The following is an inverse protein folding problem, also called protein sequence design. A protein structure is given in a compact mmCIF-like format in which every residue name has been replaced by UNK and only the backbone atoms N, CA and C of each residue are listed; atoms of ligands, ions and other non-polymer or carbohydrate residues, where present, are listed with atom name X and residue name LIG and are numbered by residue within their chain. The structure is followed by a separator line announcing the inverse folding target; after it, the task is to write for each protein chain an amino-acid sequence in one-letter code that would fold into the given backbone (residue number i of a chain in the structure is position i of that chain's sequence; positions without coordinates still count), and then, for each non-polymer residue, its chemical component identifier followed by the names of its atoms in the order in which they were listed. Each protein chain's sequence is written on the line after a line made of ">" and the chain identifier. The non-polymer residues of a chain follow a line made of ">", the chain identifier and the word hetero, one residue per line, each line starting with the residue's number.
data_IF_117994013663
#
_entry.id   IF_117994013663
#
_cell.length_a   1.000
_cell.length_b   1.000
_cell.length_c   1.000
_cell.angle_alpha   90.00
_cell.angle_beta   90.00
_cell.angle_gamma   90.00
#
_symmetry.space_group_name_H-M   'P 1'
#
loop_
_entity.id
_entity.type
_entity.pdbx_description
1 polymer ?
#
# COMPACT_ATOMS: atom_id res chain seq x y z
N UNK A 1 1.29 2.52 1.57
CA UNK A 1 0.85 2.31 2.55
C UNK A 1 0.43 1.00 3.25
N UNK A 2 0.04 0.48 4.25
CA UNK A 2 -0.03 -0.59 5.00
C UNK A 2 -0.91 -0.55 6.14
N UNK A 3 -1.33 -1.41 6.47
CA UNK A 3 -1.75 -1.91 8.11
C UNK A 3 -1.87 -3.16 8.52
N UNK A 4 -2.66 -3.40 9.44
CA UNK A 4 -3.15 -5.01 9.75
C UNK A 4 -4.43 -5.35 9.06
N UNK A 5 -4.73 -6.72 8.36
CA UNK A 5 -5.55 -7.35 7.45
C UNK A 5 -6.24 -8.16 8.29
N UNK A 6 -7.60 -8.32 8.43
CA UNK A 6 -8.77 -9.14 8.78
C UNK A 6 -8.04 -10.60 8.37
N UNK A 7 -7.77 -10.88 7.38
CA UNK A 7 -7.53 -12.40 6.78
C UNK A 7 -6.28 -12.02 5.53
N UNK A 8 -4.82 -12.65 5.74
CA UNK A 8 -3.88 -12.36 5.09
C UNK A 8 -4.07 -12.45 3.82
N UNK A 9 -5.11 -13.18 3.23
CA UNK A 9 -5.25 -13.37 1.75
C UNK A 9 -5.90 -12.42 1.43
N UNK A 10 -6.94 -11.32 2.24
CA UNK A 10 -7.67 -10.16 1.97
C UNK A 10 -6.79 -8.99 1.76
N UNK A 11 -7.69 -7.92 1.43
CA UNK A 11 -6.95 -6.81 1.36
C UNK A 11 -8.31 -5.82 2.48
N UNK A 12 -8.55 -6.22 3.41
CA UNK A 12 -9.82 -5.92 4.19
C UNK A 12 -9.04 -5.09 5.80
N UNK A 13 -8.96 -3.97 5.47
CA UNK A 13 -8.02 -3.66 6.50
C UNK A 13 -8.65 -3.38 8.22
N UNK A 14 -8.30 -3.94 9.42
CA UNK A 14 -8.67 -4.14 10.52
C UNK A 14 -9.37 -2.50 11.30
N UNK A 15 -8.25 -1.61 10.38
CA UNK A 15 -8.80 -0.67 11.23
C UNK A 15 -7.89 1.04 10.34
N UNK A 16 -8.99 1.80 9.98
CA UNK A 16 -8.46 2.39 8.86
C UNK A 16 -7.77 3.46 9.15
N UNK A 17 -8.06 3.99 10.89
CA UNK A 17 -7.01 4.75 10.95
C UNK A 17 -5.57 4.41 11.62
N UNK A 18 -5.24 3.55 11.83
CA UNK A 18 -4.14 3.00 12.09
C UNK A 18 -3.41 2.62 10.59
N UNK A 19 -3.50 2.95 9.50
CA UNK A 19 -3.41 3.03 8.71
C UNK A 19 -1.89 3.82 8.33
N UNK A 20 -0.51 2.59 7.75
CA UNK A 20 0.67 3.51 7.81
C UNK A 20 0.65 3.95 6.29
N UNK A 21 1.13 5.46 6.32
CA UNK A 21 1.16 6.03 5.02
C UNK A 21 2.71 6.34 5.00
N UNK A 22 3.38 5.15 4.45
CA UNK A 22 4.76 5.32 3.74
C UNK A 22 5.36 6.14 2.94
N UNK A 23 4.39 7.42 2.36
CA UNK A 23 4.61 8.47 1.04
C UNK A 23 3.71 8.72 0.21
N UNK A 24 3.85 9.41 -0.48
CA UNK A 24 3.68 9.66 -1.99
C UNK A 24 5.21 9.97 -2.81
N UNK A 25 4.94 9.35 -3.90
CA UNK A 25 5.85 9.10 -4.74
C UNK A 25 5.53 9.39 -6.48
N UNK A 26 6.61 10.04 -6.92
CA UNK A 26 6.32 10.53 -8.78
C UNK A 26 6.18 9.22 -9.53
N UNK A 27 6.41 8.02 -9.06
CA UNK A 27 6.87 7.10 -10.33
C UNK A 27 6.51 6.27 -9.45
N UNK A 28 6.40 4.72 -10.02
CA UNK A 28 5.94 3.16 -9.38
C UNK A 28 7.35 2.77 -9.10
N UNK A 29 8.68 3.17 -9.25
CA UNK A 29 10.11 2.66 -8.75
C UNK A 29 10.59 3.24 -7.90
N UNK A 30 10.51 4.60 -7.04
CA UNK A 30 10.56 4.98 -5.91
C UNK A 30 9.14 4.60 -4.83
N UNK A 31 8.21 4.23 -5.60
CA UNK A 31 7.18 3.25 -4.56
C UNK A 31 7.88 2.33 -4.11
N UNK A 32 8.20 1.77 -5.16
CA UNK A 32 8.40 0.39 -4.85
C UNK A 32 9.47 -0.06 -4.06
N UNK A 33 10.76 0.90 -4.07
CA UNK A 33 12.00 0.64 -3.19
C UNK A 33 11.18 1.03 -1.81
N UNK A 34 10.53 2.24 -1.41
CA UNK A 34 9.97 2.75 -0.26
C UNK A 34 8.91 1.34 0.03
N UNK A 35 8.17 0.90 -0.20
CA UNK A 35 7.30 -0.08 -0.27
C UNK A 35 7.82 -1.46 0.01
N UNK A 36 9.27 -1.48 -0.30
CA UNK A 36 9.74 -2.74 0.12
C UNK A 36 10.67 -2.97 1.39
N UNK A 37 11.22 -1.46 1.33
CA UNK A 37 11.66 -1.50 2.70
C UNK A 37 10.62 -1.36 4.01
N UNK A 38 9.30 -1.06 3.79
CA UNK A 38 7.84 -0.77 4.81
C UNK A 38 7.85 -2.27 4.65
N UNK A 39 7.69 -3.29 3.86
CA UNK A 39 6.84 -4.52 4.01
C UNK A 39 8.32 -5.39 4.39
N UNK A 40 9.31 -5.39 4.38
CA UNK A 40 10.41 -5.70 4.89
C UNK A 40 10.61 -5.48 6.31
N UNK A 41 10.35 -5.10 7.48
CA UNK A 41 10.46 -4.44 8.67
C UNK A 41 9.06 -5.12 9.06
N UNK A 42 8.29 -5.87 8.84
CA UNK A 42 6.79 -6.91 9.30
C UNK A 42 6.66 -8.15 8.36
N UNK A 43 7.87 -8.87 8.08
CA UNK A 43 8.08 -10.30 7.57
C UNK A 43 7.25 -10.80 8.35
N UNK A 44 7.70 -10.99 9.58
CA UNK A 44 7.44 -11.41 10.52
C UNK A 44 5.35 -11.86 11.14
N UNK A 45 5.32 -10.98 10.84
CA UNK A 45 3.82 -10.56 11.20
C UNK A 45 2.55 -10.46 9.75
N UNK A 46 2.02 -12.03 9.75
CA UNK A 46 1.72 -12.31 8.94
C UNK A 46 0.11 -11.36 8.32
N UNK A 47 -0.14 -10.57 9.23
CA UNK A 47 -1.44 -10.08 9.34
C UNK A 47 -1.17 -7.97 8.80
N UNK A 48 0.12 -8.45 8.92
CA UNK A 48 0.71 -6.69 8.47
C UNK A 48 1.01 -6.57 6.69
N UNK A 49 0.06 -6.16 5.91
CA UNK A 49 0.47 -6.16 4.54
C UNK A 49 0.16 -4.23 4.34
N UNK A 50 1.26 -4.50 3.10
CA UNK A 50 1.73 -3.13 2.40
C UNK A 50 1.42 -3.38 1.08
N UNK A 51 0.70 -2.12 0.43
CA UNK A 51 -0.03 -1.48 -0.91
C UNK A 51 0.57 -0.61 -1.46
N UNK A 52 1.20 -0.32 -2.68
CA UNK A 52 1.41 0.50 -3.54
C UNK A 52 -0.10 1.17 -4.26
N UNK A 53 -0.48 2.08 -4.39
CA UNK A 53 -1.80 2.55 -5.15
C UNK A 53 -1.59 3.85 -6.01
N UNK A 54 -2.20 3.41 -6.97
CA UNK A 54 -2.13 5.15 -8.18
C UNK A 54 -2.98 5.51 -7.77
N UNK A 55 -2.85 6.71 -7.45
CA UNK A 55 -3.16 7.75 -7.02
C UNK A 55 -4.39 8.38 -8.49
N UNK A 56 -3.28 8.81 -9.38
CA UNK A 56 -4.25 9.22 -10.63
C UNK A 56 -5.35 8.66 -11.02
N UNK A 57 -5.67 7.20 -11.16
CA UNK A 57 -6.93 6.27 -10.93
C UNK A 57 -7.74 6.59 -9.85
N UNK A 58 -7.61 7.55 -9.30
CA UNK A 58 -8.43 7.60 -8.13
C UNK A 58 -9.07 9.30 -8.66
N UNK A 59 -8.15 10.18 -8.75
CA UNK A 59 -8.56 10.97 -8.94
C UNK A 59 -8.86 11.41 -10.61
N UNK A 60 -8.69 11.11 -11.54
CA UNK A 60 -9.25 11.01 -13.03
C UNK A 60 -9.36 9.70 -13.89
N UNK A 61 -10.62 8.81 -12.98
CA UNK A 61 -11.05 7.52 -13.66
C UNK A 61 -11.27 7.10 -15.17
N UNK A 62 -11.29 8.62 -15.90
CA UNK A 62 -11.43 8.39 -17.16
C UNK A 62 -10.04 8.29 -17.87
N UNK A 63 -8.99 9.03 -17.33
CA UNK A 63 -7.53 8.62 -17.83
C UNK A 63 -7.75 7.09 -18.64
N UNK A 64 -7.13 6.56 -19.65
CA UNK A 64 -6.54 5.62 -20.10
C UNK A 64 -5.56 4.99 -18.76
N UNK A 65 -5.06 3.69 -18.83
CA UNK A 65 -3.83 3.05 -18.68
C UNK A 65 -2.68 3.38 -19.19
N UNK A 66 -1.92 4.14 -18.65
CA UNK A 66 -0.55 4.76 -19.73
C UNK A 66 0.59 3.09 -19.23
#
# INVERSE_FOLDING_TARGET
>A
MGGRVKDPRSLEFVDLKQLDLVGVFPDFSSAQDAWKSAAQRTVDDAEMKYVIVHLHRLLEPELPDQ
#
